data_IF_659354434241
#
_entry.id   IF_659354434241
#
_cell.length_a   1.000
_cell.length_b   1.000
_cell.length_c   1.000
_cell.angle_alpha   90.00
_cell.angle_beta   90.00
_cell.angle_gamma   90.00
#
_symmetry.space_group_name_H-M   'P 1'
#
loop_
_entity.id
_entity.type
_entity.pdbx_description
1 polymer ?
2 water ?
#
# COMPACT_ATOMS: atom_id res chain seq x y z
N UNK A 40 9.56 8.05 9.13
CA UNK A 40 9.91 8.55 7.77
C UNK A 40 9.10 8.16 6.60
N UNK A 41 8.39 9.15 6.07
CA UNK A 41 7.46 8.92 4.98
C UNK A 41 8.20 8.39 3.75
N UNK A 42 9.22 9.10 3.31
CA UNK A 42 9.99 8.62 2.16
C UNK A 42 10.57 7.21 2.38
N UNK A 43 11.13 6.96 3.56
CA UNK A 43 11.69 5.63 3.86
C UNK A 43 10.63 4.54 3.79
N UNK A 44 9.45 4.83 4.30
CA UNK A 44 8.36 3.85 4.22
C UNK A 44 7.99 3.56 2.77
N UNK A 45 7.89 4.61 1.96
CA UNK A 45 7.54 4.42 0.55
C UNK A 45 8.60 3.54 -0.13
N UNK A 46 9.87 3.88 0.06
CA UNK A 46 10.97 3.19 -0.58
C UNK A 46 11.07 1.74 -0.18
N UNK A 47 10.58 1.36 1.01
CA UNK A 47 10.63 -0.04 1.42
C UNK A 47 9.35 -0.78 1.04
N UNK A 48 8.33 -0.05 0.57
CA UNK A 48 7.05 -0.69 0.31
C UNK A 48 7.18 -1.76 -0.77
N UNK A 49 6.39 -2.82 -0.63
CA UNK A 49 6.30 -3.88 -1.60
C UNK A 49 5.41 -3.45 -2.75
N UNK A 50 4.29 -2.81 -2.40
CA UNK A 50 3.38 -2.30 -3.41
C UNK A 50 2.54 -1.23 -2.76
N UNK A 51 2.14 -0.24 -3.55
CA UNK A 51 1.28 0.84 -3.08
C UNK A 51 -0.01 0.74 -3.90
N UNK A 52 -1.15 0.78 -3.21
CA UNK A 52 -2.43 0.71 -3.90
C UNK A 52 -3.08 2.08 -3.79
N UNK A 53 -3.57 2.58 -4.92
CA UNK A 53 -4.14 3.92 -4.92
C UNK A 53 -5.54 4.02 -5.49
N UNK A 54 -6.21 5.03 -4.97
CA UNK A 54 -7.35 5.68 -5.61
C UNK A 54 -6.81 7.01 -6.12
N UNK A 55 -6.69 7.16 -7.43
CA UNK A 55 -5.90 8.23 -8.03
C UNK A 55 -6.16 9.61 -7.44
N UNK A 56 -5.07 10.23 -6.99
CA UNK A 56 -5.05 11.57 -6.40
C UNK A 56 -5.71 11.68 -5.03
N UNK A 57 -6.26 10.57 -4.50
CA UNK A 57 -7.19 10.62 -3.40
C UNK A 57 -6.73 9.81 -2.15
N UNK A 58 -6.39 8.54 -2.36
CA UNK A 58 -5.96 7.67 -1.27
C UNK A 58 -4.77 6.82 -1.71
N UNK A 59 -3.80 6.63 -0.82
CA UNK A 59 -2.68 5.70 -1.11
C UNK A 59 -2.38 4.86 0.13
N UNK A 60 -2.22 3.56 -0.08
CA UNK A 60 -1.91 2.59 0.98
C UNK A 60 -0.59 1.89 0.64
N UNK A 61 0.38 1.95 1.56
CA UNK A 61 1.63 1.30 1.35
C UNK A 61 1.64 -0.03 2.10
N UNK A 62 1.81 -1.11 1.35
CA UNK A 62 1.89 -2.48 1.88
C UNK A 62 3.29 -3.03 1.84
N UNK A 63 3.61 -3.77 2.90
CA UNK A 63 4.93 -4.34 3.09
C UNK A 63 4.77 -5.81 3.44
N UNK A 64 5.47 -6.67 2.69
CA UNK A 64 5.49 -8.07 2.96
C UNK A 64 6.90 -8.61 2.67
N UNK A 65 7.47 -9.33 3.64
CA UNK A 65 8.75 -9.96 3.46
C UNK A 65 8.72 -11.30 4.19
N UNK A 66 8.98 -12.36 3.46
CA UNK A 66 8.94 -13.69 4.00
C UNK A 66 9.86 -13.79 5.21
N UNK A 67 9.35 -14.28 6.33
CA UNK A 67 10.14 -14.38 7.52
C UNK A 67 10.04 -13.24 8.50
N UNK A 68 9.59 -12.08 8.03
CA UNK A 68 9.44 -10.88 8.85
C UNK A 68 7.95 -10.58 9.11
N UNK A 69 7.12 -10.66 8.07
CA UNK A 69 5.72 -10.27 8.20
C UNK A 69 4.83 -11.50 7.98
N UNK A 70 4.23 -12.08 9.05
CA UNK A 70 3.33 -13.23 8.79
C UNK A 70 2.15 -12.93 7.88
N UNK A 71 1.68 -11.68 7.94
CA UNK A 71 0.67 -11.16 7.03
C UNK A 71 1.19 -9.86 6.42
N UNK A 72 0.70 -9.50 5.24
CA UNK A 72 1.01 -8.19 4.71
C UNK A 72 0.65 -7.06 5.72
N UNK A 73 1.52 -6.04 5.80
CA UNK A 73 1.46 -4.98 6.79
C UNK A 73 1.21 -3.66 6.07
N UNK A 74 0.25 -2.88 6.58
CA UNK A 74 0.09 -1.51 6.12
C UNK A 74 1.08 -0.67 6.89
N UNK A 75 2.06 -0.11 6.17
CA UNK A 75 3.11 0.67 6.81
C UNK A 75 2.95 2.21 6.71
N UNK A 76 2.09 2.63 5.79
CA UNK A 76 1.84 4.05 5.61
C UNK A 76 0.54 4.21 4.86
N UNK A 77 -0.20 5.28 5.15
CA UNK A 77 -1.47 5.58 4.49
C UNK A 77 -1.57 7.08 4.29
N UNK A 78 -2.44 7.48 3.36
CA UNK A 78 -2.71 8.89 3.21
C UNK A 78 -3.94 9.17 2.40
N UNK A 79 -4.57 10.31 2.71
CA UNK A 79 -5.66 10.81 1.91
C UNK A 79 -5.36 12.25 1.56
N UNK A 80 -5.93 12.72 0.46
CA UNK A 80 -5.78 14.13 0.05
C UNK A 80 -4.28 14.42 -0.17
N UNK A 81 -3.74 15.49 0.41
CA UNK A 81 -2.35 15.88 0.12
C UNK A 81 -1.38 14.79 0.47
N UNK A 82 -1.61 14.08 1.56
CA UNK A 82 -0.64 13.04 1.93
C UNK A 82 -0.68 11.87 0.92
N UNK A 83 -1.86 11.56 0.38
CA UNK A 83 -1.95 10.58 -0.68
C UNK A 83 -1.14 11.03 -1.88
N UNK A 84 -1.32 12.27 -2.28
CA UNK A 84 -0.54 12.81 -3.40
C UNK A 84 0.95 12.69 -3.16
N UNK A 85 1.39 12.95 -1.92
CA UNK A 85 2.82 12.88 -1.59
C UNK A 85 3.33 11.45 -1.74
N UNK A 86 2.55 10.50 -1.21
CA UNK A 86 2.94 9.09 -1.30
C UNK A 86 3.08 8.68 -2.77
N UNK A 87 2.06 9.01 -3.56
CA UNK A 87 2.06 8.57 -4.94
C UNK A 87 3.23 9.21 -5.72
N UNK A 88 3.47 10.49 -5.46
CA UNK A 88 4.56 11.21 -6.12
C UNK A 88 5.92 10.64 -5.74
N UNK A 89 6.10 10.32 -4.45
CA UNK A 89 7.35 9.69 -4.03
C UNK A 89 7.52 8.30 -4.65
N UNK A 90 6.44 7.52 -4.67
CA UNK A 90 6.47 6.18 -5.26
C UNK A 90 6.84 6.30 -6.72
N UNK A 91 6.26 7.26 -7.45
CA UNK A 91 6.63 7.45 -8.86
C UNK A 91 8.10 7.84 -9.02
N UNK A 92 8.57 8.77 -8.19
CA UNK A 92 9.96 9.22 -8.27
C UNK A 92 10.93 8.08 -8.05
N UNK A 93 10.57 7.17 -7.12
CA UNK A 93 11.46 6.08 -6.76
C UNK A 93 11.09 4.74 -7.42
N UNK A 94 10.15 4.77 -8.36
CA UNK A 94 9.76 3.60 -9.14
C UNK A 94 9.34 2.40 -8.26
N UNK A 95 8.57 2.72 -7.23
CA UNK A 95 7.95 1.70 -6.37
C UNK A 95 6.66 1.28 -7.05
N UNK A 96 6.34 -0.01 -7.10
CA UNK A 96 5.11 -0.39 -7.81
C UNK A 96 3.86 0.23 -7.23
N UNK A 97 3.04 0.80 -8.11
CA UNK A 97 1.80 1.41 -7.75
C UNK A 97 0.69 0.79 -8.61
N UNK A 98 -0.38 0.35 -7.96
CA UNK A 98 -1.51 -0.24 -8.65
C UNK A 98 -2.76 0.56 -8.35
N UNK A 99 -3.51 0.91 -9.39
CA UNK A 99 -4.79 1.59 -9.22
C UNK A 99 -5.87 0.54 -8.95
N UNK A 100 -6.46 0.64 -7.75
CA UNK A 100 -7.56 -0.28 -7.37
C UNK A 100 -8.36 0.50 -6.35
N UNK A 101 -9.36 1.19 -6.88
CA UNK A 101 -10.09 2.16 -6.09
C UNK A 101 -10.86 1.53 -4.92
N UNK A 102 -11.63 0.46 -5.19
CA UNK A 102 -12.31 -0.14 -4.05
C UNK A 102 -11.39 -0.72 -2.99
N UNK A 103 -10.28 -1.33 -3.41
CA UNK A 103 -9.36 -1.90 -2.44
C UNK A 103 -8.71 -0.81 -1.62
N UNK A 104 -8.26 0.26 -2.31
CA UNK A 104 -7.61 1.35 -1.57
C UNK A 104 -8.56 1.98 -0.56
N UNK A 105 -9.80 2.20 -1.00
CA UNK A 105 -10.78 2.81 -0.09
C UNK A 105 -11.07 1.90 1.08
N UNK A 106 -11.22 0.61 0.80
CA UNK A 106 -11.56 -0.32 1.88
C UNK A 106 -10.40 -0.48 2.88
N UNK A 107 -9.18 -0.61 2.36
CA UNK A 107 -8.02 -0.66 3.25
C UNK A 107 -7.92 0.63 4.07
N UNK A 108 -8.16 1.78 3.44
CA UNK A 108 -8.06 3.04 4.20
C UNK A 108 -9.02 3.09 5.37
N UNK A 109 -10.26 2.66 5.14
CA UNK A 109 -11.28 2.70 6.18
C UNK A 109 -10.97 1.71 7.29
N UNK A 110 -10.38 0.56 6.95
CA UNK A 110 -10.34 -0.59 7.88
C UNK A 110 -9.00 -0.99 8.48
N UNK A 111 -7.90 -0.72 7.76
CA UNK A 111 -6.57 -1.18 8.21
C UNK A 111 -5.72 0.06 8.44
N UNK A 112 -5.46 0.36 9.72
CA UNK A 112 -4.72 1.57 10.04
C UNK A 112 -3.24 1.38 9.81
N UNK A 113 -2.53 2.49 9.65
CA UNK A 113 -1.09 2.44 9.60
C UNK A 113 -0.54 1.63 10.77
N UNK A 114 0.29 0.65 10.45
CA UNK A 114 0.92 -0.18 11.45
C UNK A 114 0.23 -1.50 11.71
N UNK A 115 -0.88 -1.74 11.01
CA UNK A 115 -1.66 -2.95 11.26
C UNK A 115 -1.53 -3.95 10.13
N UNK A 116 -1.62 -5.23 10.49
CA UNK A 116 -1.73 -6.30 9.52
C UNK A 116 -3.08 -6.22 8.85
N UNK A 117 -3.12 -6.60 7.58
CA UNK A 117 -4.40 -6.78 6.94
C UNK A 117 -5.20 -7.89 7.62
N UNK A 118 -6.53 -7.83 7.45
CA UNK A 118 -7.44 -8.80 8.00
C UNK A 118 -7.97 -9.69 6.87
N UNK A 119 -8.68 -10.74 7.28
CA UNK A 119 -9.03 -11.86 6.40
C UNK A 119 -9.67 -11.50 5.06
N UNK A 120 -10.60 -10.55 5.06
CA UNK A 120 -11.27 -10.16 3.81
C UNK A 120 -10.30 -9.56 2.77
N UNK A 121 -9.11 -9.17 3.21
CA UNK A 121 -8.10 -8.61 2.33
C UNK A 121 -7.01 -9.59 1.89
N UNK A 122 -6.97 -10.79 2.45
CA UNK A 122 -5.87 -11.69 2.18
C UNK A 122 -5.68 -11.98 0.70
N UNK A 123 -6.75 -12.38 0.05
CA UNK A 123 -6.64 -12.75 -1.36
C UNK A 123 -6.35 -11.55 -2.27
N UNK A 124 -7.15 -10.47 -2.16
CA UNK A 124 -6.86 -9.36 -3.04
C UNK A 124 -5.48 -8.78 -2.85
N UNK A 125 -5.00 -8.73 -1.60
CA UNK A 125 -3.64 -8.23 -1.37
C UNK A 125 -2.56 -9.23 -1.84
N UNK A 126 -2.77 -10.54 -1.69
CA UNK A 126 -1.86 -11.50 -2.33
C UNK A 126 -1.74 -11.28 -3.87
N UNK A 127 -2.88 -11.05 -4.52
CA UNK A 127 -2.96 -10.70 -5.96
C UNK A 127 -2.08 -9.52 -6.32
N UNK A 128 -2.19 -8.49 -5.49
CA UNK A 128 -1.49 -7.23 -5.71
C UNK A 128 0.01 -7.46 -5.58
N UNK A 129 0.42 -8.18 -4.54
CA UNK A 129 1.84 -8.42 -4.32
C UNK A 129 2.41 -9.23 -5.48
N UNK A 130 1.64 -10.19 -5.99
CA UNK A 130 2.05 -10.98 -7.15
C UNK A 130 2.25 -10.12 -8.40
N UNK A 131 1.30 -9.21 -8.68
CA UNK A 131 1.44 -8.27 -9.80
C UNK A 131 2.65 -7.33 -9.63
N UNK A 132 2.84 -6.85 -8.41
CA UNK A 132 3.96 -5.98 -8.03
C UNK A 132 5.33 -6.66 -8.16
N UNK A 133 5.42 -7.92 -7.72
CA UNK A 133 6.68 -8.66 -7.68
C UNK A 133 7.06 -9.12 -9.08
#
# INVERSE_FOLDING_TARGET
GSHMASMSKDEVKREAKDTDGNPEIKGERRRLHSEIQSGSLANNIKKSTVIVKDPTHIAICLYYKLGETPLPLVIETGKDAKALQIIKLAELYDIPVIEDIPLARSLYKNIHKGQYITEDFFEPVAQLIRIAIDLDY
#
